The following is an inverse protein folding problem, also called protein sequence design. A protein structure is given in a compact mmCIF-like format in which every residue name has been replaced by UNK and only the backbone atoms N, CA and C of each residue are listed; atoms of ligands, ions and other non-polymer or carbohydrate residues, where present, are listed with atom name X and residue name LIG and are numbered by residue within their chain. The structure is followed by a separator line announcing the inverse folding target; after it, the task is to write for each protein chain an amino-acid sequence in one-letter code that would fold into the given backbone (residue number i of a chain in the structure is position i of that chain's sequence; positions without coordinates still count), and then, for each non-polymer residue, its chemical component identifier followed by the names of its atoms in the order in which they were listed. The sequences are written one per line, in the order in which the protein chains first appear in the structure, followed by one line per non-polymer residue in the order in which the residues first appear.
data_IF_289324336721
#
_entry.id   IF_289324336721
#
_cell.length_a   1.000
_cell.length_b   1.000
_cell.length_c   1.000
_cell.angle_alpha   90.00
_cell.angle_beta   90.00
_cell.angle_gamma   90.00
#
_symmetry.space_group_name_H-M   'P 1'
#
loop_
_entity.id
_entity.type
_entity.pdbx_description
1 polymer ?
#
# COMPACT_ATOMS: atom_id res chain seq x y z
N UNK A 1 -16.84 4.08 -5.76
CA UNK A 1 -15.90 3.59 -4.51
C UNK A 1 -15.27 2.34 -4.73
N UNK A 2 -14.85 1.96 -5.55
CA UNK A 2 -14.23 0.63 -5.61
C UNK A 2 -13.12 0.32 -6.25
N UNK A 3 -12.33 1.38 -6.43
CA UNK A 3 -11.27 1.54 -6.87
C UNK A 3 -9.87 1.75 -6.11
N UNK A 4 -10.01 2.43 -4.87
CA UNK A 4 -9.24 3.02 -3.67
C UNK A 4 -9.19 1.87 -2.93
N UNK A 5 -9.90 0.48 -2.93
CA UNK A 5 -9.30 -0.61 -2.32
C UNK A 5 -8.40 -1.51 -2.77
N UNK A 6 -8.32 -1.47 -4.02
CA UNK A 6 -7.33 -2.62 -4.91
C UNK A 6 -6.03 -2.00 -4.87
N UNK A 7 -5.26 -0.99 -4.79
CA UNK A 7 -4.15 -0.42 -4.91
C UNK A 7 -3.46 -0.44 -2.84
N UNK A 8 -4.30 -0.80 -2.06
CA UNK A 8 -4.23 -1.53 -0.81
C UNK A 8 -4.00 -2.57 -0.90
N UNK A 9 -4.92 -3.52 -1.35
CA UNK A 9 -4.53 -5.14 -1.62
C UNK A 9 -2.86 -5.15 -2.26
N UNK A 10 -2.56 -4.57 -3.49
CA UNK A 10 -1.29 -4.66 -4.16
C UNK A 10 -0.05 -4.44 -3.01
N UNK A 11 -0.24 -3.61 -1.72
CA UNK A 11 0.46 -3.25 -0.63
C UNK A 11 0.65 -4.29 0.06
N UNK A 12 -0.54 -4.62 0.38
CA UNK A 12 -0.65 -5.93 1.46
C UNK A 12 -0.18 -6.84 1.10
N UNK A 13 -0.58 -7.73 -0.42
CA UNK A 13 0.05 -8.72 -0.73
C UNK A 13 1.52 -8.44 -1.07
N UNK A 14 2.23 -7.36 -1.68
CA UNK A 14 3.85 -6.96 -1.60
C UNK A 14 4.28 -6.11 -0.98
N UNK A 15 4.13 -6.02 0.38
CA UNK A 15 4.76 -5.15 1.25
C UNK A 15 6.35 -4.65 1.11
N UNK A 16 6.79 -3.15 1.11
CA UNK A 16 7.86 -2.65 0.85
C UNK A 16 7.99 -2.44 -0.56
N UNK A 17 6.64 -2.46 -1.61
CA UNK A 17 6.80 -1.86 -2.91
C UNK A 17 6.91 -0.09 -3.16
N UNK A 18 7.31 -0.32 -4.28
CA UNK A 18 7.56 1.20 -4.54
C UNK A 18 6.15 1.69 -5.38
N UNK A 19 6.02 3.01 -5.40
CA UNK A 19 4.97 3.97 -5.81
C UNK A 19 5.40 3.14 -7.66
N UNK A 20 6.03 2.99 -8.04
CA UNK A 20 6.25 2.65 -9.79
C UNK A 20 5.58 0.80 -9.75
N UNK A 21 6.29 0.62 -8.98
CA UNK A 21 5.77 -0.91 -8.79
C UNK A 21 4.14 -1.36 -8.75
N UNK A 22 3.62 -0.30 -7.47
CA UNK A 22 1.82 -0.50 -7.65
C UNK A 22 1.34 -0.34 -8.64
N UNK A 23 1.69 0.78 -9.49
CA UNK A 23 1.13 1.12 -10.58
C UNK A 23 1.77 0.12 -11.97
N UNK A 24 2.73 -0.30 -11.86
CA UNK A 24 2.93 -1.43 -13.07
C UNK A 24 1.83 -2.46 -12.58
N UNK A 25 1.83 -3.55 -11.12
CA UNK A 25 0.87 -4.43 -10.73
C UNK A 25 -0.47 -3.63 -11.12
N UNK A 26 -1.05 -2.46 -10.73
CA UNK A 26 -2.35 -2.51 -11.02
C UNK A 26 -2.66 -2.06 -12.76
N UNK A 27 -1.41 -1.41 -13.29
CA UNK A 27 -1.49 -1.95 -14.87
C UNK A 27 -1.84 -3.32 -15.44
N UNK A 28 -1.15 -4.29 -14.73
CA UNK A 28 -0.97 -5.56 -15.16
C UNK A 28 -2.63 -6.18 -15.02
N UNK A 29 -3.68 -5.74 -13.45
CA UNK A 29 -4.72 -5.75 -12.89
C UNK A 29 -5.57 -5.35 -14.40
N UNK A 30 -5.46 -4.14 -15.24
CA UNK A 30 -5.81 -3.63 -15.92
C UNK A 30 -6.49 -2.37 -15.50
N UNK A 31 -5.96 -2.16 -13.91
CA UNK A 31 -6.27 -1.08 -13.18
C UNK A 31 -5.61 -0.05 -13.97
N UNK A 32 -6.45 1.39 -14.73
CA UNK A 32 -5.38 2.76 -14.79
C UNK A 32 -5.89 3.44 -13.67
N UNK A 33 -5.29 3.29 -12.47
CA UNK A 33 -5.33 4.35 -11.25
C UNK A 33 -4.65 5.57 -11.66
N UNK A 34 -5.33 6.70 -11.88
CA UNK A 34 -4.53 8.02 -11.80
C UNK A 34 -4.09 8.20 -10.66
N UNK A 35 -4.89 7.81 -9.40
CA UNK A 35 -4.64 8.85 -8.14
C UNK A 35 -4.62 7.74 -6.85
N UNK A 36 -3.41 6.51 -7.45
CA UNK A 36 -2.41 5.61 -6.97
C UNK A 36 -1.96 6.64 -5.85
N UNK A 37 -1.21 8.11 -6.16
CA UNK A 37 -0.73 8.86 -4.89
C UNK A 37 -1.39 9.37 -4.01
N UNK A 38 -2.64 9.58 -4.17
CA UNK A 38 -3.27 10.29 -3.40
C UNK A 38 -4.26 9.44 -2.57
N UNK A 39 -4.52 7.94 -3.04
CA UNK A 39 -5.39 7.05 -2.22
C UNK A 39 -4.08 6.34 -1.12
N UNK A 40 -2.90 6.44 -1.60
CA UNK A 40 -1.60 6.05 -0.87
C UNK A 40 -1.23 7.13 0.53
N UNK A 41 -1.53 8.19 -0.05
CA UNK A 41 -1.39 9.39 0.90
C UNK A 41 -2.44 9.81 1.95
N UNK A 42 -3.96 9.51 1.60
CA UNK A 42 -4.99 9.32 2.31
C UNK A 42 -4.57 8.23 3.15
N UNK A 43 -4.22 7.08 2.95
CA UNK A 43 -4.02 5.89 3.68
C UNK A 43 -2.96 5.60 4.90
N UNK A 44 -1.81 6.96 4.22
CA UNK A 44 -1.09 7.18 5.44
C UNK A 44 -1.52 7.90 6.24
N UNK A 45 -2.42 9.07 6.44
CA UNK A 45 -3.09 9.53 7.02
C UNK A 45 -4.33 9.17 8.14
N UNK A 46 -4.92 8.11 7.24
CA UNK A 46 -5.36 7.52 8.27
C UNK A 46 -5.03 6.67 8.83
N UNK A 47 -3.47 6.42 9.46
CA UNK A 47 -2.80 5.23 10.05
C UNK A 47 -2.90 3.52 9.49
N UNK A 48 -3.37 3.85 8.40
CA UNK A 48 -3.73 2.27 7.94
C UNK A 48 -2.58 2.01 6.74
N UNK A 49 -1.15 2.65 6.41
CA UNK A 49 -0.01 2.64 5.79
C UNK A 49 1.34 2.96 6.17
N UNK A 50 2.31 2.47 6.44
CA UNK A 50 3.61 3.27 6.65
C UNK A 50 4.53 3.60 5.64
N UNK A 51 4.57 5.11 5.39
CA UNK A 51 5.66 5.29 4.14
C UNK A 51 7.10 4.84 4.85
N UNK A 52 8.02 4.53 4.34
CA UNK A 52 9.38 4.29 4.52
C UNK A 52 10.13 4.88 3.74
N UNK A 53 11.70 5.49 4.49
CA UNK A 53 12.86 5.44 3.12
C UNK A 53 11.89 6.57 1.96
N UNK A 54 11.37 7.14 2.36
CA UNK A 54 10.65 8.22 1.34
C UNK A 54 10.13 7.95 -0.17
N UNK A 55 9.62 6.30 -0.10
CA UNK A 55 9.36 5.36 -1.79
C UNK A 55 8.90 3.81 -0.88
N UNK A 56 8.87 3.56 -0.18
CA UNK A 56 8.50 2.45 0.11
C UNK A 56 7.16 1.76 1.05
N UNK A 57 6.15 0.82 0.57
CA UNK A 57 4.87 1.24 1.24
C UNK A 57 4.43 0.10 2.28
N UNK A 58 4.37 -0.17 3.22
CA UNK A 58 3.76 -1.39 4.34
C UNK A 58 2.32 -1.00 4.52
N UNK A 59 1.65 -1.78 5.43
CA UNK A 59 0.21 -1.92 5.64
C UNK A 59 0.90 -1.74 7.31
N UNK A 60 0.33 -0.85 8.14
CA UNK A 60 0.05 -0.47 9.42
C UNK A 60 -1.34 -0.99 10.53
N UNK A 61 -2.43 -0.70 9.94
CA UNK A 61 -3.42 -1.60 10.47
C UNK A 61 -4.51 -1.82 8.98
N UNK A 62 -5.80 -2.24 9.52
CA UNK A 62 -6.55 -2.95 8.12
C UNK A 62 -6.69 -4.16 8.03
N UNK A 63 -7.45 -4.70 7.70
CA UNK A 63 -8.11 -6.44 7.26
C UNK A 63 -6.96 -7.05 6.97
N UNK A 64 -5.63 -6.59 6.36
CA UNK A 64 -4.13 -7.29 6.35
C UNK A 64 -3.41 -6.91 7.31
N UNK A 65 -3.56 -6.65 8.07
CA UNK A 65 -2.65 -6.11 9.51
C UNK A 65 -1.71 -7.43 9.58
N UNK A 66 -0.56 -6.90 9.44
CA UNK A 66 0.44 -8.01 9.57
C UNK A 66 0.65 -8.47 10.88
N UNK A 67 -0.32 -9.72 11.66
CA UNK A 67 -0.10 -10.06 12.34
C UNK A 67 0.99 -10.86 12.92
N UNK A 68 2.05 -10.61 12.01
CA UNK A 68 2.77 -11.96 11.50
C UNK A 68 4.87 -11.37 11.59
N UNK A 69 4.50 -9.75 11.24
CA UNK A 69 5.99 -9.04 11.83
C UNK A 69 6.16 -8.35 13.07
N UNK A 70 6.53 -9.75 14.18
CA UNK A 70 7.06 -9.16 15.24
C UNK A 70 8.51 -8.37 14.54
N UNK A 71 8.49 -7.12 14.98
CA UNK A 71 9.18 -6.34 14.34
C UNK A 71 10.00 -6.53 15.88
N UNK A 72 11.20 -7.10 16.04
CA UNK A 72 11.91 -6.88 17.59
C UNK A 72 12.94 -5.60 17.29
N UNK A 73 12.10 -4.92 18.20
CA UNK A 73 12.32 -3.68 18.63
C UNK A 73 13.96 -3.39 18.80
N UNK A 74 14.36 -3.07 17.57
CA UNK A 74 15.72 -2.55 18.08
C UNK A 74 16.45 -1.23 18.72
#
# INVERSE_FOLDING_TARGET
MELSLYSLDIVAENPGTTLEEIAELAADHGIIDTDIPDILSEAVSNDDLLEFDGRYWVMRTGKYRFNRYDHPET
#
